data_IF_982347567712
#
_entry.id   IF_982347567712
#
_cell.length_a   1.000
_cell.length_b   1.000
_cell.length_c   1.000
_cell.angle_alpha   90.00
_cell.angle_beta   90.00
_cell.angle_gamma   90.00
#
_symmetry.space_group_name_H-M   'P 1'
#
loop_
_entity.id
_entity.type
_entity.pdbx_description
1 polymer ?
#
# COMPACT_ATOMS: atom_id res chain seq x y z
N UNK A 1 -18.21 34.59 -31.48
CA UNK A 1 -18.60 33.69 -31.66
C UNK A 1 -18.88 32.60 -30.98
N UNK A 2 -19.66 32.21 -30.69
CA UNK A 2 -19.31 31.01 -29.70
C UNK A 2 -19.88 29.76 -30.23
N UNK A 3 -18.60 28.70 -30.43
CA UNK A 3 -17.85 27.87 -31.01
C UNK A 3 -18.68 26.34 -30.01
N UNK A 4 -19.09 25.70 -31.27
CA UNK A 4 -19.56 24.27 -30.72
C UNK A 4 -18.53 23.47 -30.16
N UNK A 5 -18.32 22.80 -29.21
CA UNK A 5 -17.69 21.45 -28.59
C UNK A 5 -17.20 20.94 -29.57
N UNK A 6 -15.92 20.68 -29.79
CA UNK A 6 -15.72 19.69 -30.96
C UNK A 6 -15.51 18.35 -30.14
N UNK A 7 -15.88 17.88 -29.14
CA UNK A 7 -15.85 16.46 -29.02
C UNK A 7 -17.66 16.50 -28.81
N UNK A 8 -18.11 17.53 -28.35
CA UNK A 8 -19.85 17.41 -28.23
C UNK A 8 -20.36 18.54 -29.06
N UNK A 9 -20.74 18.44 -30.62
CA UNK A 9 -21.11 18.59 -31.38
C UNK A 9 -22.42 19.62 -31.13
N UNK A 10 -23.26 19.33 -30.01
CA UNK A 10 -24.72 19.33 -29.48
C UNK A 10 -24.44 20.24 -27.90
N UNK A 11 -23.56 20.33 -28.10
CA UNK A 11 -23.12 21.20 -27.21
C UNK A 11 -22.40 22.75 -27.16
N UNK A 12 -23.10 23.61 -26.97
CA UNK A 12 -22.61 25.26 -26.77
C UNK A 12 -21.68 25.69 -25.66
N UNK A 13 -20.00 25.87 -26.09
CA UNK A 13 -19.50 26.72 -25.52
C UNK A 13 -19.85 27.52 -24.78
N UNK A 14 -19.64 27.97 -23.04
CA UNK A 14 -19.98 28.33 -21.95
C UNK A 14 -19.00 29.24 -21.95
N UNK A 15 -18.59 30.61 -22.02
CA UNK A 15 -17.98 31.68 -21.21
C UNK A 15 -17.64 31.55 -19.88
N UNK A 16 -16.75 31.13 -18.99
CA UNK A 16 -16.57 31.39 -17.80
C UNK A 16 -15.97 32.49 -17.44
N UNK A 17 -16.06 33.75 -16.85
CA UNK A 17 -15.74 35.01 -16.21
C UNK A 17 -15.34 34.76 -14.95
N UNK A 18 -15.31 33.73 -14.31
CA UNK A 18 -14.50 33.67 -12.71
C UNK A 18 -13.55 33.72 -13.01
N UNK A 19 -12.14 33.56 -13.73
CA UNK A 19 -11.22 33.69 -13.20
C UNK A 19 -10.07 35.35 -14.25
N UNK A 20 -9.67 35.48 -14.20
CA UNK A 20 -8.84 37.23 -14.79
C UNK A 20 -8.75 36.60 -16.36
N UNK A 21 -8.80 35.62 -16.89
CA UNK A 21 -8.54 35.07 -18.36
C UNK A 21 -10.11 34.67 -18.56
N UNK A 22 -11.19 35.40 -19.13
CA UNK A 22 -12.74 34.39 -19.69
C UNK A 22 -12.38 33.27 -20.51
N UNK A 23 -12.86 32.05 -19.86
CA UNK A 23 -12.40 30.83 -21.11
C UNK A 23 -13.71 30.33 -21.28
N UNK A 24 -13.25 29.73 -22.66
CA UNK A 24 -14.38 29.24 -23.18
C UNK A 24 -14.57 27.51 -23.15
N UNK A 25 -15.37 27.25 -22.24
CA UNK A 25 -15.35 25.84 -21.38
C UNK A 25 -16.50 24.64 -21.91
N UNK A 26 -16.36 23.57 -22.54
CA UNK A 26 -17.68 22.42 -22.58
C UNK A 26 -18.60 22.12 -20.89
N UNK A 27 -19.47 22.38 -20.93
CA UNK A 27 -19.89 21.96 -19.18
C UNK A 27 -20.38 20.51 -19.30
N UNK A 28 -20.33 19.87 -20.70
CA UNK A 28 -20.07 18.12 -20.63
C UNK A 28 -18.70 17.66 -20.73
N UNK A 29 -17.83 18.14 -21.30
CA UNK A 29 -16.39 17.72 -21.16
C UNK A 29 -16.04 17.84 -19.63
N UNK A 30 -16.17 19.10 -18.67
CA UNK A 30 -15.96 19.18 -17.71
C UNK A 30 -16.76 18.19 -16.70
N UNK A 31 -18.10 17.97 -16.93
CA UNK A 31 -18.62 16.84 -16.26
C UNK A 31 -17.84 15.41 -16.08
N UNK A 32 -17.45 15.33 -17.29
CA UNK A 32 -17.22 14.12 -17.75
C UNK A 32 -15.68 13.82 -17.27
N UNK A 33 -14.72 14.98 -16.56
CA UNK A 33 -13.45 15.18 -16.10
C UNK A 33 -13.71 15.03 -14.76
N UNK A 34 -15.06 15.48 -14.39
CA UNK A 34 -15.17 15.50 -13.06
C UNK A 34 -15.55 13.98 -12.44
N UNK A 35 -16.11 13.15 -13.20
CA UNK A 35 -16.91 11.70 -13.25
C UNK A 35 -15.51 10.56 -13.01
N UNK A 36 -14.80 11.42 -13.85
CA UNK A 36 -13.48 10.63 -14.36
C UNK A 36 -12.38 10.76 -12.82
N UNK A 37 -12.35 11.41 -12.20
CA UNK A 37 -11.41 11.87 -10.66
C UNK A 37 -12.89 11.67 -9.69
N UNK A 38 -13.79 11.08 -9.91
CA UNK A 38 -14.58 10.82 -8.72
C UNK A 38 -14.30 9.18 -8.57
N UNK A 39 -13.24 8.65 -9.96
CA UNK A 39 -13.07 7.12 -9.81
C UNK A 39 -11.58 7.35 -9.33
N UNK A 40 -11.06 8.64 -8.69
CA UNK A 40 -9.82 7.97 -7.89
C UNK A 40 -10.10 6.84 -6.85
N UNK A 41 -9.60 5.86 -7.80
CA UNK A 41 -9.18 4.11 -7.31
C UNK A 41 -8.61 5.09 -5.88
N UNK A 42 -9.56 4.40 -4.62
CA UNK A 42 -8.89 5.09 -2.72
C UNK A 42 -7.16 4.35 -3.27
N UNK A 43 -6.34 4.57 -3.54
CA UNK A 43 -5.17 4.03 -3.02
C UNK A 43 -5.13 2.97 -2.28
N UNK A 44 -5.07 1.65 -2.95
CA UNK A 44 -5.53 0.25 -2.50
C UNK A 44 -4.73 0.05 -0.95
N UNK A 45 -3.44 0.72 -0.89
CA UNK A 45 -2.82 1.03 0.44
C UNK A 45 -3.41 1.67 1.51
N UNK A 46 -4.76 2.12 1.17
CA UNK A 46 -5.44 2.75 2.56
C UNK A 46 -6.77 1.96 2.73
N UNK A 47 -7.12 0.67 1.74
CA UNK A 47 -7.84 -0.05 1.99
C UNK A 47 -7.94 -1.26 3.24
N UNK A 48 -8.24 -1.36 4.27
CA UNK A 48 -8.25 -2.44 5.54
C UNK A 48 -8.42 -3.71 4.67
N UNK A 49 -7.04 -3.87 5.16
CA UNK A 49 -6.89 -5.81 4.36
C UNK A 49 -7.18 -7.07 6.03
N UNK A 50 -8.09 -7.86 5.21
CA UNK A 50 -8.88 -8.75 5.24
C UNK A 50 -8.13 -10.11 6.30
N UNK A 51 -6.90 -9.80 6.85
CA UNK A 51 -6.15 -11.36 7.18
C UNK A 51 -7.16 -12.07 8.11
N UNK A 52 -8.18 -11.87 8.51
CA UNK A 52 -8.67 -12.86 9.87
C UNK A 52 -9.83 -13.97 8.38
N UNK A 53 -10.36 -12.82 7.50
CA UNK A 53 -10.94 -13.56 6.63
C UNK A 53 -10.49 -14.80 5.91
N UNK A 54 -9.23 -14.52 5.26
CA UNK A 54 -8.32 -14.85 4.53
C UNK A 54 -7.54 -16.63 5.60
N UNK A 55 -7.84 -16.02 6.82
CA UNK A 55 -6.97 -17.19 7.98
C UNK A 55 -8.44 -18.02 8.00
N UNK A 56 -9.54 -17.26 8.41
CA UNK A 56 -10.90 -18.38 8.76
C UNK A 56 -11.41 -19.10 7.43
N UNK A 57 -10.92 -18.69 6.30
CA UNK A 57 -11.84 -19.64 4.98
C UNK A 57 -10.52 -20.10 5.02
N UNK A 58 -9.19 -20.23 5.03
CA UNK A 58 -8.27 -21.19 5.14
C UNK A 58 -8.11 -20.93 3.07
N UNK A 59 -7.70 -19.94 2.93
CA UNK A 59 -7.08 -19.16 1.87
C UNK A 59 -5.87 -19.77 0.92
N UNK A 60 -5.79 -19.67 -0.49
CA UNK A 60 -4.41 -20.29 -0.61
C UNK A 60 -3.83 -19.03 -0.41
N UNK A 61 -4.14 -17.77 -0.69
CA UNK A 61 -2.96 -16.89 -0.04
C UNK A 61 -2.58 -17.40 1.58
N UNK A 62 -3.66 -17.30 2.28
CA UNK A 62 -3.32 -17.80 3.57
C UNK A 62 -2.27 -19.13 3.58
N UNK A 63 -2.55 -20.12 3.14
CA UNK A 63 -1.69 -21.36 3.23
C UNK A 63 -0.58 -21.33 2.64
N UNK A 64 -0.46 -20.57 1.43
CA UNK A 64 0.78 -20.03 0.90
C UNK A 64 1.78 -19.72 1.94
N UNK A 65 1.61 -18.43 2.66
CA UNK A 65 2.31 -17.60 3.66
C UNK A 65 3.10 -18.56 4.87
N UNK A 66 3.54 -18.56 4.57
CA UNK A 66 5.16 -19.47 5.60
C UNK A 66 5.97 -18.48 5.49
N UNK A 67 6.07 -17.89 6.75
CA UNK A 67 7.41 -16.82 6.95
C UNK A 67 8.06 -17.41 8.02
N UNK A 68 8.18 -18.96 7.82
CA UNK A 68 10.17 -19.38 8.27
C UNK A 68 10.56 -20.06 6.99
N UNK A 69 9.66 -20.33 5.68
CA UNK A 69 10.42 -20.86 4.51
C UNK A 69 10.35 -19.48 3.30
N UNK A 70 9.95 -18.24 4.03
CA UNK A 70 9.96 -16.63 2.95
C UNK A 70 11.12 -16.19 3.01
N UNK A 71 11.99 -15.51 2.48
CA UNK A 71 12.54 -14.55 2.44
C UNK A 71 12.24 -13.67 2.77
N UNK A 72 12.40 -12.37 4.42
CA UNK A 72 11.74 -11.64 4.34
C UNK A 72 12.79 -10.68 5.01
N UNK A 73 13.09 -9.42 3.88
CA UNK A 73 13.80 -8.57 4.15
C UNK A 73 13.50 -6.71 4.32
N UNK A 74 13.64 -6.56 5.45
CA UNK A 74 13.38 -5.15 6.00
C UNK A 74 14.02 -4.03 4.82
N UNK A 75 13.43 -3.29 4.16
CA UNK A 75 13.54 -2.15 3.45
C UNK A 75 12.95 -0.72 3.63
N UNK A 76 12.52 -0.75 4.64
CA UNK A 76 11.70 0.24 5.73
C UNK A 76 11.24 0.25 6.61
N UNK A 77 10.98 1.41 7.27
CA UNK A 77 9.84 0.77 8.81
C UNK A 77 9.15 0.47 8.84
N UNK A 78 8.18 0.30 7.05
CA UNK A 78 6.76 -0.03 6.90
C UNK A 78 7.13 -0.70 6.04
N UNK A 79 8.19 -1.50 5.20
CA UNK A 79 8.66 -1.79 3.61
C UNK A 79 9.22 -3.03 3.98
N UNK A 80 8.34 -3.93 3.65
CA UNK A 80 9.94 -5.25 3.09
C UNK A 80 9.85 -6.13 1.68
N UNK A 81 10.87 -6.34 1.79
CA UNK A 81 10.86 -7.87 -0.04
C UNK A 81 10.69 -8.70 0.79
N UNK A 82 9.97 -9.34 -0.41
CA UNK A 82 9.06 -10.71 0.14
C UNK A 82 9.80 -11.79 -1.05
N UNK A 83 9.87 -12.86 -0.50
CA UNK A 83 9.93 -13.77 -1.41
C UNK A 83 9.61 -14.95 -1.02
N UNK A 84 8.47 -15.93 -1.50
CA UNK A 84 7.44 -17.05 -1.06
C UNK A 84 8.56 -18.20 -1.78
N UNK A 85 8.35 -19.15 -1.36
CA UNK A 85 8.91 -20.85 -1.16
C UNK A 85 8.41 -21.36 -2.74
N UNK A 86 7.44 -20.85 -2.99
CA UNK A 86 6.82 -20.94 -4.11
C UNK A 86 6.70 -20.16 -5.56
N UNK A 87 7.39 -19.21 -5.55
CA UNK A 87 7.80 -18.19 -6.45
C UNK A 87 8.98 -17.91 -6.74
N UNK A 88 9.40 -17.23 -7.84
CA UNK A 88 10.41 -16.84 -7.87
C UNK A 88 10.80 -14.94 -8.06
N UNK A 89 9.74 -14.42 -8.17
CA UNK A 89 9.01 -12.97 -8.41
C UNK A 89 9.29 -12.48 -6.55
N UNK A 90 10.36 -11.10 -6.89
CA UNK A 90 10.33 -10.39 -5.33
C UNK A 90 9.34 -9.72 -5.09
N UNK A 91 8.36 -9.65 -3.99
CA UNK A 91 7.92 -8.59 -4.24
C UNK A 91 7.89 -7.46 -2.83
N UNK A 92 7.60 -5.96 -3.16
CA UNK A 92 7.71 -4.98 -2.14
C UNK A 92 6.24 -4.75 -1.33
N UNK A 93 6.60 -5.11 -0.12
CA UNK A 93 4.93 -4.98 0.73
C UNK A 93 5.45 -3.96 1.62
N UNK A 94 4.27 -2.95 1.62
CA UNK A 94 4.06 -2.49 2.21
C UNK A 94 3.13 -2.40 3.34
N UNK A 95 3.41 -2.50 4.93
CA UNK A 95 2.19 -2.39 5.89
C UNK A 95 2.70 -1.73 7.11
N UNK A 96 1.60 -1.01 7.23
CA UNK A 96 0.89 -0.12 8.43
C UNK A 96 -0.19 -0.38 9.15
N UNK A 97 -0.36 0.05 10.28
CA UNK A 97 -1.74 0.10 10.97
C UNK A 97 -2.06 1.62 10.71
N UNK A 98 -3.03 1.75 10.99
CA UNK A 98 -3.79 3.09 10.26
C UNK A 98 -5.31 2.74 11.33
N UNK A 99 -5.34 3.54 12.37
CA UNK A 99 -6.37 3.94 13.06
C UNK A 99 -7.02 2.05 13.60
N UNK A 100 -6.26 1.60 13.68
CA UNK A 100 -5.79 0.24 14.44
C UNK A 100 -6.51 -1.02 13.18
N UNK A 101 -6.58 -0.86 11.89
CA UNK A 101 -6.66 -1.37 11.09
C UNK A 101 -5.23 -1.73 10.53
N UNK A 102 -4.86 -2.89 9.68
CA UNK A 102 -4.05 -2.91 8.62
C UNK A 102 -4.20 -2.40 7.36
N UNK A 103 -3.37 -1.91 7.03
CA UNK A 103 -3.70 -1.10 5.24
C UNK A 103 -2.35 -1.24 4.73
N UNK A 104 -2.45 -1.54 3.68
CA UNK A 104 -1.03 -1.12 2.64
C UNK A 104 -1.07 -2.38 1.30
N UNK A 105 0.13 -2.14 0.72
CA UNK A 105 0.29 -2.34 -0.70
C UNK A 105 1.32 -3.94 -1.01
N UNK A 106 0.69 -4.40 -1.76
CA UNK A 106 2.12 -5.28 -2.90
C UNK A 106 2.38 -5.06 -4.27
N UNK A 107 3.44 -4.74 -4.75
CA UNK A 107 4.06 -4.68 -6.28
C UNK A 107 4.76 -5.38 -6.17
N UNK A 108 5.39 -6.09 -7.53
CA UNK A 108 6.30 -6.40 -8.10
C UNK A 108 7.52 -5.57 -7.74
N UNK A 109 8.76 -6.21 -7.27
CA UNK A 109 10.16 -5.45 -6.72
C UNK A 109 10.91 -5.10 -8.37
N UNK A 110 10.54 -5.80 -9.58
CA UNK A 110 11.39 -5.04 -10.78
C UNK A 110 10.55 -4.75 -11.09
N UNK A 111 8.89 -4.46 -11.59
CA UNK A 111 8.66 -3.52 -12.55
C UNK A 111 7.85 -2.72 -11.51
N UNK A 112 7.55 -2.74 -10.36
CA UNK A 112 6.32 -1.78 -9.50
C UNK A 112 4.95 -2.02 -9.77
N UNK A 113 4.61 -2.81 -10.75
CA UNK A 113 3.43 -2.94 -10.84
C UNK A 113 2.76 -3.87 -9.53
N UNK A 114 1.49 -3.88 -9.51
CA UNK A 114 0.55 -4.50 -8.46
C UNK A 114 0.86 -5.63 -8.60
N UNK A 115 1.02 -6.22 -7.16
CA UNK A 115 0.39 -7.56 -7.35
C UNK A 115 -0.14 -8.39 -7.82
N UNK A 116 -0.35 -9.22 -8.73
CA UNK A 116 -1.74 -9.87 -9.19
C UNK A 116 -2.85 -10.30 -8.38
N UNK A 117 -2.42 -11.06 -7.69
CA UNK A 117 -3.62 -11.02 -5.95
C UNK A 117 -4.00 -10.02 -5.91
N UNK A 118 -3.50 -9.00 -5.78
CA UNK A 118 -4.03 -8.00 -5.58
C UNK A 118 -4.95 -6.57 -6.52
N UNK A 119 -4.19 -7.28 -7.65
CA UNK A 119 -4.93 -6.23 -8.77
C UNK A 119 -5.98 -7.32 -9.22
N UNK A 120 -6.67 -8.62 -9.17
CA UNK A 120 -7.46 -9.18 -9.64
C UNK A 120 -8.66 -9.71 -8.84
N UNK A 121 -8.14 -9.44 -7.16
CA UNK A 121 -9.07 -9.77 -6.15
C UNK A 121 -9.49 -8.52 -5.57
N UNK A 122 -10.64 -8.96 -4.74
CA UNK A 122 -11.09 -7.69 -3.82
C UNK A 122 -10.29 -6.64 -2.88
N UNK A 123 -10.04 -5.59 -3.26
CA UNK A 123 -8.89 -4.99 -2.71
C UNK A 123 -9.21 -4.75 -0.96
N UNK A 124 -9.71 -5.29 -0.63
CA UNK A 124 -9.23 -5.53 1.14
C UNK A 124 -9.06 -6.68 1.40
N UNK A 125 -8.54 -7.98 0.07
CA UNK A 125 -8.08 -9.21 0.36
C UNK A 125 -6.49 -9.14 0.12
N UNK A 126 -5.48 -9.40 1.54
CA UNK A 126 -4.24 -9.39 1.64
C UNK A 126 -4.11 -10.50 0.51
N UNK A 127 -2.93 -10.71 -0.11
CA UNK A 127 -2.17 -11.38 -1.36
C UNK A 127 -1.24 -12.48 0.08
N UNK A 128 -0.84 -13.43 -0.42
CA UNK A 128 0.33 -14.35 0.09
C UNK A 128 1.54 -13.81 0.92
N UNK A 129 1.73 -12.96 -0.03
CA UNK A 129 3.27 -12.05 0.56
C UNK A 129 2.77 -10.75 1.97
N UNK A 130 1.37 -9.99 1.73
CA UNK A 130 0.97 -9.51 3.09
C UNK A 130 1.01 -10.42 4.14
N UNK A 131 0.20 -11.38 4.17
CA UNK A 131 -0.13 -12.40 4.88
C UNK A 131 0.74 -13.07 5.53
N UNK A 132 2.46 -13.31 4.93
CA UNK A 132 3.55 -13.71 5.07
C UNK A 132 3.98 -12.72 6.12
N UNK A 133 4.43 -11.37 5.75
CA UNK A 133 4.59 -10.65 6.94
C UNK A 133 3.96 -10.61 8.18
N UNK A 134 2.48 -10.75 8.23
CA UNK A 134 1.67 -10.60 8.82
C UNK A 134 1.62 -11.31 10.21
N UNK A 135 2.50 -12.91 9.34
CA UNK A 135 1.80 -13.76 9.75
C UNK A 135 3.19 -13.68 11.01
N UNK A 136 4.61 -13.51 9.97
CA UNK A 136 6.16 -13.13 10.70
C UNK A 136 5.94 -12.46 12.31
N UNK A 137 5.08 -10.98 11.59
CA UNK A 137 4.89 -9.94 12.84
C UNK A 137 3.86 -10.81 13.83
N UNK A 138 2.90 -11.62 13.90
CA UNK A 138 2.08 -12.14 15.08
C UNK A 138 2.93 -13.56 15.83
N UNK A 139 3.70 -14.09 14.55
CA UNK A 139 4.74 -15.07 15.39
C UNK A 139 5.85 -14.23 15.86
N UNK A 140 6.41 -13.11 16.01
CA UNK A 140 7.43 -12.74 16.62
C UNK A 140 8.53 -13.23 15.95
N UNK A 141 9.04 -13.67 14.15
CA UNK A 141 9.77 -13.96 13.62
C UNK A 141 10.54 -13.03 12.94
N UNK A 142 11.84 -13.06 13.12
CA UNK A 142 13.11 -12.61 12.60
C UNK A 142 12.98 -12.39 11.24
N UNK A 143 13.41 -11.13 10.32
CA UNK A 143 13.55 -10.87 9.24
C UNK A 143 15.17 -11.31 8.95
N UNK A 144 15.71 -11.28 8.03
CA UNK A 144 17.01 -11.79 7.20
C UNK A 144 17.93 -10.69 7.91
N UNK A 145 17.86 -9.94 8.33
CA UNK A 145 18.86 -9.25 9.64
C UNK A 145 18.64 -9.64 10.60
N UNK A 146 17.79 -10.47 11.53
CA UNK A 146 17.33 -10.73 12.38
C UNK A 146 16.81 -10.17 13.36
N UNK A 147 16.13 -8.97 12.69
CA UNK A 147 14.93 -7.97 13.72
C UNK A 147 13.55 -8.75 13.81
N UNK A 148 13.21 -8.83 14.48
CA UNK A 148 11.71 -8.85 14.79
C UNK A 148 10.57 -8.08 13.73
N UNK A 149 9.92 -8.86 13.46
CA UNK A 149 8.79 -8.07 12.21
C UNK A 149 8.07 -7.60 12.69
N UNK A 150 7.45 -6.19 12.36
CA UNK A 150 6.84 -5.31 13.24
C UNK A 150 5.93 -4.52 12.41
N UNK A 151 5.02 -4.53 12.38
CA UNK A 151 3.46 -3.60 11.20
C UNK A 151 3.50 -2.57 12.75
N UNK A 152 3.77 -1.46 12.59
CA UNK A 152 3.89 0.16 13.17
C UNK A 152 2.90 0.79 12.65
N UNK A 153 2.65 1.57 13.78
CA UNK A 153 1.35 2.06 13.42
C UNK A 153 2.06 3.78 12.86
N UNK A 154 1.26 4.26 11.71
CA UNK A 154 1.38 5.86 10.76
C UNK A 154 1.54 6.69 11.85
N UNK A 155 0.75 6.66 12.91
CA UNK A 155 1.22 7.80 13.80
C UNK A 155 2.37 7.91 15.09
N UNK A 156 2.42 6.22 14.92
CA UNK A 156 4.38 6.11 16.34
C UNK A 156 5.16 6.45 15.58
N UNK A 157 4.88 6.61 13.89
CA UNK A 157 6.51 6.70 13.50
C UNK A 157 6.31 8.28 12.86
N UNK A 158 5.08 8.63 12.68
CA UNK A 158 4.93 9.97 12.51
C UNK A 158 5.22 11.15 13.72
N UNK A 159 5.08 10.12 14.54
CA UNK A 159 5.61 11.24 15.88
C UNK A 159 7.32 11.07 16.16
N UNK A 160 7.58 9.77 16.05
CA UNK A 160 9.40 9.43 16.30
C UNK A 160 9.75 10.37 14.97
N UNK A 161 9.71 10.38 14.39
CA UNK A 161 9.91 11.48 12.83
C UNK A 161 10.16 12.75 13.24
N UNK A 162 8.95 13.32 14.28
CA UNK A 162 9.00 14.92 14.51
C UNK A 162 10.04 14.88 15.28
N UNK A 163 10.75 14.03 16.12
CA UNK A 163 11.83 14.18 17.28
C UNK A 163 12.86 13.28 16.76
N UNK A 164 13.26 12.35 15.46
CA UNK A 164 14.70 12.16 15.14
C UNK A 164 14.71 11.63 13.95
N UNK A 165 15.85 12.04 13.40
CA UNK A 165 16.23 11.07 11.74
C UNK A 165 16.26 9.59 12.30
N UNK A 166 14.99 9.02 11.80
CA UNK A 166 15.08 7.69 12.19
C UNK A 166 15.42 7.00 10.57
N UNK A 167 16.87 7.12 10.13
CA UNK A 167 17.62 6.74 9.20
C UNK A 167 18.81 5.75 10.62
N UNK A 168 19.08 5.87 11.25
CA UNK A 168 20.12 5.34 11.71
C UNK A 168 20.22 4.25 13.20
N UNK A 169 19.19 4.48 13.98
CA UNK A 169 18.87 4.10 15.21
C UNK A 169 17.90 2.35 15.36
N UNK A 170 18.20 1.87 14.21
CA UNK A 170 17.02 0.14 14.11
C UNK A 170 18.50 -0.50 14.32
N UNK A 171 19.95 0.02 14.39
CA UNK A 171 20.78 -0.94 13.72
C UNK A 171 22.12 -1.17 14.74
N UNK A 172 21.63 -1.39 16.06
CA UNK A 172 22.17 -1.69 17.31
C UNK A 172 21.42 -2.36 18.48
N UNK A 173 21.73 -3.80 18.26
CA UNK A 173 21.07 -4.39 19.38
C UNK A 173 21.43 -4.08 20.87
N UNK A 174 20.45 -4.28 21.59
CA UNK A 174 21.01 -4.04 22.84
C UNK A 174 21.13 -5.63 23.30
N UNK A 175 21.96 -5.46 23.74
CA UNK A 175 22.38 -6.54 24.32
C UNK A 175 22.24 -6.42 26.11
N UNK A 176 21.66 -7.48 26.27
CA UNK A 176 21.46 -8.05 27.65
C UNK A 176 22.59 -8.74 28.36
N UNK A 177 23.33 -7.43 29.20
CA UNK A 177 24.47 -7.77 30.19
C UNK A 177 23.62 -8.08 31.92
N UNK A 178 22.92 -9.06 31.95
CA UNK A 178 22.90 -9.11 33.60
C UNK A 178 23.84 -9.86 34.57
N UNK A 179 23.96 -9.70 35.57
CA UNK A 179 24.58 -10.69 36.20
C UNK A 179 26.35 -10.39 36.66
N UNK A 180 26.67 -9.72 37.77
CA UNK A 180 26.80 -9.80 38.99
C UNK A 180 27.83 -8.94 39.99
#
# INVERSE_FOLDING_TARGET
>A
MTGNCPVHPSVTLVEDTSYDVPREYCPQCESGERRDSERQSVPSGTVPLDFKGQRDADSASWERADPKAALIERRAWNTWLVTLPDGDDAHLVTLQRDHGAVVGECVLAESGDQCPARKYNDASEPCAHQCTVRKAAFGGIEDLYGDVVEIFSAEEVGTARADYHIESAMADGGRRGGDR
#
